data_IF_053176236880
#
_entry.id   IF_053176236880
#
_cell.length_a   1.000
_cell.length_b   1.000
_cell.length_c   1.000
_cell.angle_alpha   90.00
_cell.angle_beta   90.00
_cell.angle_gamma   90.00
#
_symmetry.space_group_name_H-M   'P 1'
#
loop_
_entity.id
_entity.type
_entity.pdbx_description
1 polymer ?
2 non-polymer ?
3 non-polymer ?
4 water ?
#
# COMPACT_ATOMS: atom_id res chain seq x y z
N UNK A 4 -22.83 -21.00 -5.06
CA UNK A 4 -21.97 -19.83 -5.48
C UNK A 4 -20.64 -19.85 -4.70
N UNK A 5 -19.52 -20.31 -5.32
CA UNK A 5 -18.29 -20.54 -4.58
C UNK A 5 -17.67 -19.21 -4.13
N UNK A 6 -16.97 -19.23 -3.01
CA UNK A 6 -16.20 -18.04 -2.57
C UNK A 6 -14.93 -17.94 -3.39
N UNK A 7 -14.50 -16.71 -3.73
CA UNK A 7 -13.31 -16.57 -4.54
C UNK A 7 -12.04 -16.85 -3.74
N UNK A 8 -11.03 -17.33 -4.46
CA UNK A 8 -9.65 -17.56 -3.97
C UNK A 8 -8.78 -16.37 -4.35
N UNK A 9 -9.20 -15.60 -5.34
CA UNK A 9 -8.44 -14.43 -5.85
C UNK A 9 -9.42 -13.41 -6.43
N UNK A 10 -9.09 -12.13 -6.25
CA UNK A 10 -9.86 -11.00 -6.79
C UNK A 10 -8.90 -10.13 -7.54
N UNK A 11 -9.44 -9.27 -8.36
CA UNK A 11 -8.61 -8.22 -8.95
C UNK A 11 -9.06 -6.88 -8.42
N UNK A 12 -8.04 -6.04 -8.23
CA UNK A 12 -8.19 -4.72 -7.57
C UNK A 12 -7.61 -3.69 -8.51
N UNK A 13 -8.37 -2.66 -8.83
CA UNK A 13 -7.89 -1.48 -9.55
C UNK A 13 -7.53 -0.41 -8.54
N UNK A 14 -6.38 0.19 -8.72
CA UNK A 14 -5.94 1.37 -7.98
C UNK A 14 -5.74 2.50 -8.95
N UNK A 15 -6.37 3.64 -8.72
CA UNK A 15 -6.09 4.84 -9.52
C UNK A 15 -5.60 5.95 -8.64
N UNK A 16 -4.67 6.74 -9.12
CA UNK A 16 -4.28 7.99 -8.47
C UNK A 16 -4.28 9.09 -9.51
N UNK A 17 -4.90 10.20 -9.14
CA UNK A 17 -4.93 11.35 -10.08
C UNK A 17 -4.95 12.65 -9.30
N UNK A 18 -3.95 13.46 -9.54
CA UNK A 18 -3.97 14.84 -9.05
C UNK A 18 -4.67 15.65 -10.13
N UNK A 19 -5.87 16.11 -9.82
CA UNK A 19 -6.78 16.72 -10.82
C UNK A 19 -6.43 18.18 -11.04
N UNK A 20 -5.54 18.78 -10.30
CA UNK A 20 -5.13 20.17 -10.55
C UNK A 20 -6.26 21.14 -10.37
N UNK A 21 -7.20 20.83 -9.49
CA UNK A 21 -8.33 21.71 -9.13
C UNK A 21 -9.17 22.03 -10.38
N UNK A 22 -9.24 21.12 -11.34
CA UNK A 22 -10.05 21.31 -12.55
C UNK A 22 -11.04 20.19 -12.62
N UNK A 23 -12.26 20.42 -13.16
CA UNK A 23 -13.12 19.31 -13.41
C UNK A 23 -12.55 18.38 -14.48
N UNK A 24 -12.94 17.11 -14.39
CA UNK A 24 -12.46 16.14 -15.36
C UNK A 24 -13.11 16.31 -16.72
N UNK A 25 -12.55 15.75 -17.78
CA UNK A 25 -13.21 15.77 -19.07
C UNK A 25 -14.38 14.81 -19.01
N UNK A 26 -15.17 14.81 -20.09
CA UNK A 26 -16.40 14.03 -20.14
C UNK A 26 -16.16 12.51 -20.15
N UNK A 27 -15.05 12.06 -20.69
CA UNK A 27 -14.76 10.63 -20.75
C UNK A 27 -13.42 10.36 -20.06
N UNK A 28 -13.47 9.48 -19.06
CA UNK A 28 -12.25 9.09 -18.30
C UNK A 28 -12.13 7.57 -18.31
N UNK A 29 -12.87 6.86 -19.17
CA UNK A 29 -12.82 5.39 -19.20
C UNK A 29 -11.43 4.79 -19.44
N UNK A 30 -10.54 5.48 -20.16
CA UNK A 30 -9.18 4.94 -20.41
C UNK A 30 -8.48 4.65 -19.08
N UNK A 31 -8.76 5.45 -18.06
CA UNK A 31 -8.14 5.27 -16.74
C UNK A 31 -8.51 3.89 -16.18
N UNK A 32 -9.80 3.59 -16.14
CA UNK A 32 -10.31 2.34 -15.52
C UNK A 32 -10.02 1.12 -16.39
N UNK A 33 -9.73 1.36 -17.66
CA UNK A 33 -9.32 0.28 -18.58
C UNK A 33 -7.82 0.04 -18.63
N UNK A 34 -7.03 0.81 -17.88
CA UNK A 34 -5.55 0.63 -17.87
C UNK A 34 -5.02 0.78 -19.30
N UNK A 35 -5.43 1.83 -19.99
CA UNK A 35 -5.00 2.16 -21.37
C UNK A 35 -4.11 3.39 -21.36
N UNK A 36 -3.03 3.37 -22.15
CA UNK A 36 -2.18 4.54 -22.31
C UNK A 36 -0.79 4.07 -22.45
N UNK A 37 0.10 4.59 -21.59
CA UNK A 37 1.52 4.22 -21.61
C UNK A 37 1.81 3.28 -20.44
N UNK A 38 2.89 2.53 -20.55
CA UNK A 38 3.38 1.71 -19.48
C UNK A 38 2.96 0.28 -19.69
N UNK A 39 2.70 -0.41 -18.59
CA UNK A 39 2.24 -1.80 -18.59
C UNK A 39 0.71 -1.78 -18.59
N UNK A 40 0.13 -1.97 -19.76
CA UNK A 40 -1.28 -1.74 -20.00
C UNK A 40 -2.04 -3.06 -20.08
N UNK A 41 -3.34 -2.94 -19.92
CA UNK A 41 -4.24 -4.10 -19.86
C UNK A 41 -4.67 -4.50 -21.28
N UNK A 42 -4.79 -5.79 -21.50
CA UNK A 42 -5.15 -6.34 -22.82
C UNK A 42 -6.58 -5.91 -23.14
N UNK A 43 -6.78 -5.57 -24.41
CA UNK A 43 -8.12 -5.19 -24.93
C UNK A 43 -9.17 -6.27 -24.69
N UNK A 44 -8.75 -7.49 -24.69
CA UNK A 44 -9.69 -8.62 -24.55
C UNK A 44 -10.33 -8.65 -23.16
N UNK A 45 -9.77 -7.90 -22.21
CA UNK A 45 -10.30 -7.82 -20.84
C UNK A 45 -11.22 -6.63 -20.64
N UNK A 46 -11.45 -5.79 -21.62
CA UNK A 46 -12.11 -4.49 -21.36
C UNK A 46 -13.47 -4.62 -20.70
N UNK A 47 -14.22 -5.70 -20.99
CA UNK A 47 -15.59 -5.78 -20.42
C UNK A 47 -15.56 -6.47 -19.08
N UNK A 48 -14.44 -7.03 -18.67
CA UNK A 48 -14.34 -7.79 -17.42
C UNK A 48 -14.18 -6.81 -16.27
N UNK A 49 -15.10 -6.74 -15.33
CA UNK A 49 -14.96 -5.80 -14.24
C UNK A 49 -13.91 -6.28 -13.26
N UNK A 50 -13.13 -5.34 -12.70
CA UNK A 50 -12.37 -5.62 -11.48
C UNK A 50 -13.37 -5.84 -10.36
N UNK A 51 -12.95 -6.56 -9.35
CA UNK A 51 -13.76 -6.82 -8.17
C UNK A 51 -13.95 -5.57 -7.31
N UNK A 52 -12.85 -4.80 -7.17
CA UNK A 52 -12.80 -3.59 -6.32
C UNK A 52 -12.06 -2.53 -7.11
N UNK A 53 -12.58 -1.33 -7.09
CA UNK A 53 -11.92 -0.15 -7.66
C UNK A 53 -11.67 0.82 -6.52
N UNK A 54 -10.44 1.29 -6.40
CA UNK A 54 -10.08 2.26 -5.37
C UNK A 54 -9.48 3.43 -6.08
N UNK A 55 -10.10 4.60 -5.88
CA UNK A 55 -9.81 5.81 -6.69
C UNK A 55 -9.32 6.91 -5.75
N UNK A 56 -8.04 7.26 -5.84
CA UNK A 56 -7.46 8.34 -5.03
C UNK A 56 -7.30 9.56 -5.90
N UNK A 57 -7.80 10.68 -5.41
CA UNK A 57 -7.59 11.96 -6.08
C UNK A 57 -6.91 12.92 -5.12
N UNK A 58 -6.22 13.86 -5.72
CA UNK A 58 -5.62 15.00 -5.02
C UNK A 58 -5.99 16.24 -5.81
N UNK A 59 -6.03 17.37 -5.10
CA UNK A 59 -6.48 18.64 -5.74
C UNK A 59 -7.82 18.39 -6.44
N UNK A 60 -8.71 17.68 -5.79
CA UNK A 60 -10.00 17.29 -6.35
C UNK A 60 -10.99 18.43 -6.04
N UNK A 61 -11.55 19.07 -7.09
CA UNK A 61 -12.46 20.21 -6.89
C UNK A 61 -13.89 19.80 -6.76
N UNK A 62 -14.23 18.58 -6.95
CA UNK A 62 -15.62 18.10 -7.01
C UNK A 62 -16.17 17.82 -5.63
N UNK A 63 -17.48 17.85 -5.48
CA UNK A 63 -18.08 17.31 -4.25
C UNK A 63 -17.99 15.78 -4.33
N UNK A 64 -18.20 15.12 -3.20
CA UNK A 64 -18.24 13.66 -3.20
C UNK A 64 -19.33 13.16 -4.12
N UNK A 65 -20.50 13.83 -4.09
CA UNK A 65 -21.61 13.42 -4.93
C UNK A 65 -21.21 13.52 -6.39
N UNK A 66 -20.67 14.63 -6.76
CA UNK A 66 -20.30 14.85 -8.17
C UNK A 66 -19.31 13.80 -8.66
N UNK A 67 -18.32 13.48 -7.85
CA UNK A 67 -17.29 12.51 -8.29
C UNK A 67 -17.86 11.11 -8.31
N UNK A 68 -18.66 10.73 -7.31
CA UNK A 68 -19.29 9.41 -7.31
C UNK A 68 -20.14 9.21 -8.55
N UNK A 69 -20.93 10.23 -8.91
CA UNK A 69 -21.73 10.27 -10.16
C UNK A 69 -20.83 9.80 -11.30
N UNK A 70 -19.75 10.54 -11.52
CA UNK A 70 -18.85 10.34 -12.66
C UNK A 70 -18.23 8.95 -12.62
N UNK A 71 -17.76 8.52 -11.45
CA UNK A 71 -17.10 7.22 -11.35
C UNK A 71 -18.08 6.10 -11.66
N UNK A 72 -19.23 6.13 -11.00
CA UNK A 72 -20.18 5.02 -11.20
C UNK A 72 -20.67 4.95 -12.63
N UNK A 73 -20.94 6.11 -13.24
CA UNK A 73 -21.33 6.21 -14.67
C UNK A 73 -20.26 5.54 -15.54
N UNK A 74 -19.01 5.96 -15.37
CA UNK A 74 -17.86 5.47 -16.16
C UNK A 74 -17.75 3.95 -16.05
N UNK A 75 -17.86 3.40 -14.85
CA UNK A 75 -17.76 1.93 -14.70
C UNK A 75 -18.96 1.26 -15.34
N UNK A 76 -20.13 1.84 -15.21
CA UNK A 76 -21.34 1.20 -15.78
C UNK A 76 -21.20 1.20 -17.28
N UNK A 77 -20.67 2.24 -17.87
CA UNK A 77 -20.50 2.31 -19.33
C UNK A 77 -19.52 1.24 -19.79
N UNK A 78 -18.45 1.01 -19.05
CA UNK A 78 -17.39 0.04 -19.42
C UNK A 78 -17.92 -1.39 -19.28
N UNK A 79 -18.60 -1.68 -18.19
CA UNK A 79 -18.82 -3.07 -17.74
C UNK A 79 -20.30 -3.46 -17.75
N UNK A 80 -21.20 -2.48 -17.82
CA UNK A 80 -22.66 -2.70 -17.68
C UNK A 80 -22.98 -3.20 -16.27
N UNK A 81 -22.12 -2.97 -15.29
CA UNK A 81 -22.36 -3.31 -13.86
C UNK A 81 -22.52 -2.01 -13.10
N UNK A 82 -23.50 -1.99 -12.22
CA UNK A 82 -23.72 -0.88 -11.29
C UNK A 82 -23.00 -1.17 -9.97
N UNK A 83 -21.89 -0.48 -9.76
CA UNK A 83 -21.02 -0.78 -8.61
C UNK A 83 -21.64 -0.21 -7.33
N UNK A 84 -21.35 -0.81 -6.23
CA UNK A 84 -21.78 -0.34 -4.91
C UNK A 84 -20.65 0.46 -4.27
N UNK A 85 -21.01 1.50 -3.56
CA UNK A 85 -20.05 2.34 -2.86
C UNK A 85 -19.71 1.69 -1.55
N UNK A 86 -18.47 1.29 -1.34
CA UNK A 86 -17.99 0.71 -0.08
C UNK A 86 -17.69 1.84 0.88
N UNK A 87 -16.97 2.87 0.44
CA UNK A 87 -16.53 3.94 1.33
C UNK A 87 -16.09 5.12 0.49
N UNK A 88 -16.21 6.29 1.07
CA UNK A 88 -15.65 7.52 0.46
C UNK A 88 -15.18 8.37 1.62
N UNK A 89 -14.01 8.97 1.54
CA UNK A 89 -13.50 9.83 2.61
C UNK A 89 -12.66 10.93 1.97
N UNK A 90 -12.83 12.14 2.43
CA UNK A 90 -12.17 13.30 1.89
C UNK A 90 -11.54 14.09 3.01
N UNK A 91 -10.31 14.49 2.84
CA UNK A 91 -9.60 15.48 3.72
C UNK A 91 -9.23 16.60 2.77
N UNK A 92 -9.77 17.78 3.01
CA UNK A 92 -9.50 18.94 2.13
C UNK A 92 -9.84 18.56 0.71
N UNK A 93 -8.84 18.49 -0.16
CA UNK A 93 -9.05 18.11 -1.56
C UNK A 93 -8.39 16.77 -1.89
N UNK A 94 -8.16 15.94 -0.88
CA UNK A 94 -7.57 14.59 -1.02
C UNK A 94 -8.68 13.61 -0.76
N UNK A 95 -8.96 12.70 -1.67
CA UNK A 95 -10.16 11.85 -1.56
C UNK A 95 -9.85 10.41 -1.94
N UNK A 96 -10.54 9.52 -1.30
CA UNK A 96 -10.52 8.09 -1.65
C UNK A 96 -11.93 7.59 -1.80
N UNK A 97 -12.20 6.88 -2.88
CA UNK A 97 -13.47 6.18 -3.15
C UNK A 97 -13.19 4.71 -3.35
N UNK A 98 -13.95 3.86 -2.68
CA UNK A 98 -13.87 2.41 -2.91
C UNK A 98 -15.20 1.94 -3.45
N UNK A 99 -15.21 1.30 -4.58
CA UNK A 99 -16.38 0.74 -5.23
C UNK A 99 -16.16 -0.75 -5.37
N UNK A 100 -17.25 -1.53 -5.28
CA UNK A 100 -17.12 -2.98 -5.43
C UNK A 100 -18.29 -3.54 -6.20
N UNK A 101 -18.06 -4.67 -6.87
CA UNK A 101 -19.14 -5.43 -7.54
C UNK A 101 -20.29 -5.62 -6.55
N UNK A 102 -21.56 -5.60 -7.01
CA UNK A 102 -22.65 -5.87 -6.10
C UNK A 102 -22.62 -7.26 -5.46
N UNK A 103 -22.07 -8.23 -6.13
CA UNK A 103 -22.01 -9.61 -5.58
C UNK A 103 -21.14 -9.65 -4.33
N UNK A 104 -20.27 -8.63 -4.13
CA UNK A 104 -19.34 -8.60 -2.98
C UNK A 104 -19.93 -7.93 -1.77
N UNK A 105 -21.15 -7.42 -1.87
CA UNK A 105 -21.68 -6.58 -0.78
C UNK A 105 -21.66 -7.32 0.56
N UNK A 106 -21.99 -8.62 0.56
CA UNK A 106 -22.08 -9.44 1.78
C UNK A 106 -20.79 -10.23 2.02
N UNK A 107 -19.71 -9.86 1.31
CA UNK A 107 -18.33 -10.36 1.59
C UNK A 107 -17.51 -9.27 2.26
N UNK A 108 -17.98 -8.04 2.27
CA UNK A 108 -17.21 -6.87 2.73
C UNK A 108 -17.76 -6.46 4.07
N UNK A 109 -16.93 -6.25 5.05
CA UNK A 109 -17.37 -5.84 6.38
C UNK A 109 -16.27 -5.07 7.07
N UNK A 110 -16.50 -4.59 8.26
CA UNK A 110 -15.51 -3.89 9.08
C UNK A 110 -14.89 -2.74 8.28
N UNK A 111 -15.69 -1.89 7.71
CA UNK A 111 -15.19 -0.79 6.87
C UNK A 111 -14.75 0.30 7.81
N UNK A 112 -13.50 0.75 7.67
CA UNK A 112 -12.91 1.87 8.44
C UNK A 112 -12.42 2.96 7.48
N UNK A 113 -12.51 4.20 7.92
CA UNK A 113 -11.89 5.32 7.20
C UNK A 113 -11.16 6.19 8.17
N UNK A 114 -10.13 6.87 7.69
CA UNK A 114 -9.42 7.82 8.54
C UNK A 114 -8.61 8.78 7.67
N UNK A 115 -8.08 9.81 8.28
CA UNK A 115 -7.17 10.74 7.58
C UNK A 115 -6.07 11.15 8.55
N UNK A 116 -4.99 11.62 7.97
CA UNK A 116 -3.88 12.22 8.72
C UNK A 116 -3.54 13.53 8.02
N UNK A 117 -3.46 14.60 8.79
CA UNK A 117 -2.97 15.90 8.34
C UNK A 117 -1.49 15.99 8.61
N UNK A 118 -0.63 16.22 7.61
CA UNK A 118 0.83 16.31 7.88
C UNK A 118 1.31 17.73 8.15
N UNK A 119 2.53 17.87 8.68
CA UNK A 119 3.12 19.21 8.86
C UNK A 119 2.63 19.91 10.13
N UNK A 120 3.14 21.12 10.39
CA UNK A 120 2.82 21.93 11.62
C UNK A 120 2.73 23.38 11.17
N UNK A 121 1.71 24.12 11.62
CA UNK A 121 1.55 25.59 11.43
C UNK A 121 1.53 25.91 9.92
N UNK A 122 2.52 26.68 9.42
CA UNK A 122 2.86 26.89 7.98
C UNK A 122 2.45 25.69 7.13
N UNK A 123 2.95 24.51 7.51
CA UNK A 123 2.98 23.25 6.71
C UNK A 123 1.75 22.38 7.03
N UNK A 124 0.87 22.80 7.95
CA UNK A 124 -0.45 22.11 8.16
C UNK A 124 -1.51 22.89 7.39
N UNK A 125 -2.23 22.21 6.50
CA UNK A 125 -3.46 22.79 5.94
C UNK A 125 -3.78 22.31 4.55
N UNK A 126 -2.83 21.67 3.84
CA UNK A 126 -3.39 20.97 2.67
C UNK A 126 -2.86 19.56 2.32
N UNK A 127 -1.75 19.14 2.92
CA UNK A 127 -1.12 17.83 2.63
C UNK A 127 -1.58 16.80 3.68
N UNK A 128 -1.54 15.53 3.30
CA UNK A 128 -1.85 14.48 4.22
C UNK A 128 -2.33 13.28 3.50
N UNK A 129 -3.16 12.47 4.15
CA UNK A 129 -3.60 11.22 3.56
C UNK A 129 -4.98 10.85 4.02
N UNK A 130 -5.69 10.11 3.18
CA UNK A 130 -6.95 9.47 3.57
C UNK A 130 -6.79 7.99 3.35
N UNK A 131 -7.53 7.22 4.10
CA UNK A 131 -7.44 5.75 3.92
C UNK A 131 -8.74 5.06 4.21
N UNK A 132 -8.85 3.85 3.71
CA UNK A 132 -9.98 2.97 3.91
C UNK A 132 -9.42 1.57 4.19
N UNK A 133 -10.05 0.84 5.09
CA UNK A 133 -9.80 -0.61 5.21
C UNK A 133 -11.11 -1.35 5.34
N UNK A 134 -11.05 -2.63 5.05
CA UNK A 134 -12.22 -3.50 5.26
C UNK A 134 -11.71 -4.92 5.22
N UNK A 135 -12.59 -5.82 5.64
CA UNK A 135 -12.39 -7.26 5.41
C UNK A 135 -13.12 -7.67 4.15
N UNK A 136 -12.50 -8.49 3.33
CA UNK A 136 -13.12 -9.16 2.20
C UNK A 136 -13.05 -10.63 2.56
N UNK A 137 -14.16 -11.22 2.97
CA UNK A 137 -14.17 -12.57 3.58
C UNK A 137 -13.04 -12.66 4.62
N UNK A 138 -12.13 -13.59 4.52
CA UNK A 138 -11.08 -13.78 5.51
C UNK A 138 -9.89 -12.87 5.35
N UNK A 139 -9.90 -11.93 4.42
CA UNK A 139 -8.70 -11.17 4.01
C UNK A 139 -8.89 -9.74 4.39
N UNK A 140 -7.90 -9.12 5.01
CA UNK A 140 -7.94 -7.69 5.41
C UNK A 140 -7.25 -6.88 4.31
N UNK A 141 -7.89 -5.81 3.89
CA UNK A 141 -7.39 -4.94 2.78
C UNK A 141 -7.30 -3.51 3.32
N UNK A 142 -6.19 -2.86 3.03
CA UNK A 142 -6.00 -1.43 3.40
C UNK A 142 -5.56 -0.63 2.20
N UNK A 143 -5.99 0.63 2.17
CA UNK A 143 -5.73 1.51 1.04
C UNK A 143 -5.43 2.88 1.56
N UNK A 144 -4.36 3.48 1.12
CA UNK A 144 -3.93 4.82 1.55
C UNK A 144 -3.71 5.66 0.31
N UNK A 145 -4.36 6.83 0.26
CA UNK A 145 -4.10 7.86 -0.75
C UNK A 145 -3.45 9.03 -0.05
N UNK A 146 -2.20 9.33 -0.37
CA UNK A 146 -1.50 10.45 0.25
C UNK A 146 -1.08 11.49 -0.79
N UNK A 147 -1.18 12.76 -0.39
CA UNK A 147 -0.63 13.90 -1.12
C UNK A 147 0.50 14.45 -0.27
N UNK A 148 1.73 14.13 -0.62
CA UNK A 148 2.89 14.52 0.19
C UNK A 148 3.41 15.88 -0.26
N UNK A 149 4.30 16.43 0.56
CA UNK A 149 4.89 17.75 0.38
C UNK A 149 5.50 17.85 -1.00
N UNK A 150 5.28 18.98 -1.65
CA UNK A 150 5.79 19.26 -3.00
C UNK A 150 7.20 19.86 -2.98
N UNK A 151 7.86 19.86 -4.13
CA UNK A 151 9.13 20.58 -4.31
C UNK A 151 10.28 19.65 -4.39
N UNK A 152 11.15 19.85 -5.38
CA UNK A 152 12.29 18.97 -5.56
C UNK A 152 13.21 18.89 -4.35
N UNK A 153 13.25 19.96 -3.56
CA UNK A 153 14.21 20.17 -2.45
C UNK A 153 13.75 19.42 -1.18
N UNK A 154 12.52 18.90 -1.18
CA UNK A 154 11.84 18.51 0.06
C UNK A 154 11.66 16.99 0.15
N UNK A 155 12.58 16.20 -0.33
CA UNK A 155 12.38 14.73 -0.20
C UNK A 155 12.38 14.31 1.26
N UNK A 156 13.16 14.94 2.14
CA UNK A 156 13.14 14.52 3.56
C UNK A 156 11.79 14.79 4.18
N UNK A 157 11.20 15.94 3.85
CA UNK A 157 9.83 16.28 4.32
C UNK A 157 8.85 15.18 3.87
N UNK A 158 8.94 14.77 2.60
CA UNK A 158 8.07 13.70 2.11
C UNK A 158 8.27 12.45 2.96
N UNK A 159 9.51 12.12 3.25
CA UNK A 159 9.78 10.93 4.06
C UNK A 159 9.17 11.05 5.46
N UNK A 160 9.24 12.22 6.02
CA UNK A 160 8.62 12.51 7.31
C UNK A 160 7.10 12.42 7.24
N UNK A 161 6.55 12.96 6.15
CA UNK A 161 5.09 12.84 5.95
C UNK A 161 4.69 11.36 5.92
N UNK A 162 5.43 10.56 5.17
CA UNK A 162 5.18 9.12 5.13
C UNK A 162 5.15 8.51 6.54
N UNK A 163 6.15 8.80 7.38
CA UNK A 163 6.17 8.18 8.73
C UNK A 163 4.99 8.70 9.56
N UNK A 164 4.68 9.98 9.47
CA UNK A 164 3.49 10.43 10.21
C UNK A 164 2.23 9.73 9.78
N UNK A 165 2.05 9.55 8.48
CA UNK A 165 0.85 8.85 7.99
C UNK A 165 0.82 7.41 8.51
N UNK A 166 1.98 6.77 8.39
CA UNK A 166 2.24 5.36 8.76
C UNK A 166 1.89 5.16 10.24
N UNK A 167 2.21 6.15 11.06
CA UNK A 167 2.02 6.08 12.54
C UNK A 167 0.61 6.36 12.92
N UNK A 168 -0.02 7.33 12.29
CA UNK A 168 -1.21 7.94 12.87
C UNK A 168 -2.48 7.58 12.18
N UNK A 169 -2.40 6.97 10.98
CA UNK A 169 -3.64 6.57 10.31
C UNK A 169 -4.21 5.37 11.03
N UNK A 170 -5.42 5.46 11.51
CA UNK A 170 -6.05 4.45 12.36
C UNK A 170 -7.04 3.65 11.55
N UNK A 171 -6.55 2.58 10.95
CA UNK A 171 -7.35 1.71 10.08
C UNK A 171 -7.19 0.31 10.60
N UNK A 172 -8.06 -0.58 10.21
CA UNK A 172 -7.95 -2.00 10.54
C UNK A 172 -8.30 -2.28 11.96
N UNK A 173 -7.88 -3.44 12.45
CA UNK A 173 -8.36 -4.02 13.72
C UNK A 173 -7.67 -3.32 14.88
N UNK A 174 -8.38 -2.50 15.65
CA UNK A 174 -7.81 -1.72 16.79
C UNK A 174 -7.21 -2.66 17.85
N UNK A 175 -7.65 -3.95 17.86
CA UNK A 175 -7.03 -4.88 18.85
C UNK A 175 -5.56 -5.13 18.51
N UNK A 176 -5.12 -4.84 17.27
CA UNK A 176 -3.70 -5.00 16.87
C UNK A 176 -2.89 -3.83 17.35
N UNK A 177 -2.93 -3.57 18.68
CA UNK A 177 -2.47 -2.28 19.22
C UNK A 177 -1.01 -2.02 18.98
N UNK A 178 -0.09 -3.00 18.99
CA UNK A 178 1.29 -2.73 18.73
C UNK A 178 1.61 -2.39 17.28
N UNK A 179 0.66 -2.61 16.38
CA UNK A 179 0.97 -2.64 14.92
C UNK A 179 0.39 -1.42 14.23
N UNK A 180 1.20 -0.81 13.39
CA UNK A 180 0.75 0.29 12.50
C UNK A 180 0.16 -0.31 11.24
N UNK A 181 -0.28 0.56 10.33
CA UNK A 181 -0.93 0.07 9.10
C UNK A 181 -0.02 -0.83 8.29
N UNK A 182 1.30 -0.70 8.42
CA UNK A 182 2.21 -1.55 7.61
C UNK A 182 2.20 -3.01 8.04
N UNK A 183 1.49 -3.36 9.10
CA UNK A 183 1.32 -4.75 9.56
C UNK A 183 -0.12 -5.17 9.72
N UNK A 184 -1.11 -4.30 9.56
CA UNK A 184 -2.50 -4.68 9.90
C UNK A 184 -3.22 -5.42 8.80
N UNK A 185 -2.70 -5.44 7.57
CA UNK A 185 -3.49 -5.91 6.44
C UNK A 185 -2.80 -7.02 5.68
N UNK A 186 -3.58 -7.97 5.20
CA UNK A 186 -3.08 -8.99 4.27
C UNK A 186 -2.42 -8.28 3.08
N UNK A 187 -3.13 -7.29 2.54
CA UNK A 187 -2.67 -6.49 1.40
C UNK A 187 -2.89 -5.03 1.74
N UNK A 188 -1.83 -4.25 1.64
CA UNK A 188 -1.88 -2.79 1.84
C UNK A 188 -1.42 -2.11 0.55
N UNK A 189 -2.22 -1.22 0.00
CA UNK A 189 -1.88 -0.43 -1.20
C UNK A 189 -1.72 1.00 -0.77
N UNK A 190 -0.62 1.62 -1.13
CA UNK A 190 -0.33 3.02 -0.76
C UNK A 190 -0.02 3.75 -2.05
N UNK A 191 -0.78 4.76 -2.36
CA UNK A 191 -0.70 5.47 -3.65
C UNK A 191 -0.92 6.93 -3.41
N UNK A 192 -0.74 7.70 -4.46
CA UNK A 192 -1.05 9.12 -4.35
C UNK A 192 -0.12 9.95 -5.19
N UNK A 193 -0.25 11.28 -4.98
CA UNK A 193 0.78 12.22 -5.44
C UNK A 193 1.83 12.29 -4.35
N UNK A 194 2.74 11.36 -4.45
CA UNK A 194 3.83 11.24 -3.47
C UNK A 194 4.87 12.32 -3.67
N UNK A 195 4.90 12.94 -4.85
CA UNK A 195 5.62 14.19 -5.09
C UNK A 195 7.11 14.06 -5.13
N UNK A 196 7.66 12.85 -5.16
CA UNK A 196 9.09 12.66 -5.39
C UNK A 196 9.45 13.00 -6.83
N UNK A 197 10.62 13.60 -7.01
CA UNK A 197 11.02 14.21 -8.28
C UNK A 197 12.23 13.49 -8.87
N UNK A 198 12.47 13.78 -10.14
CA UNK A 198 13.72 13.39 -10.83
C UNK A 198 14.74 14.44 -10.50
N UNK A 199 15.74 14.06 -9.70
CA UNK A 199 16.72 15.02 -9.14
C UNK A 199 17.92 15.13 -10.09
N UNK A 200 17.76 15.97 -11.11
CA UNK A 200 18.79 16.29 -12.07
C UNK A 200 18.88 17.80 -12.07
N UNK A 201 20.02 18.36 -12.54
CA UNK A 201 20.12 19.82 -12.55
C UNK A 201 19.05 20.46 -13.43
N UNK A 202 18.58 21.65 -13.07
CA UNK A 202 17.44 22.32 -13.75
C UNK A 202 17.80 22.71 -15.20
N UNK A 203 19.10 22.92 -15.50
CA UNK A 203 19.58 23.24 -16.86
C UNK A 203 19.70 21.96 -17.71
N UNK A 204 19.36 20.79 -17.15
CA UNK A 204 19.14 19.56 -17.96
C UNK A 204 17.67 19.42 -18.36
N UNK A 205 16.80 20.40 -18.17
CA UNK A 205 15.36 20.22 -18.42
C UNK A 205 15.14 19.77 -19.85
N UNK A 206 15.76 20.42 -20.84
CA UNK A 206 15.45 20.07 -22.24
C UNK A 206 16.04 18.72 -22.55
N UNK A 207 17.16 18.37 -21.97
CA UNK A 207 17.72 17.02 -22.16
C UNK A 207 16.72 16.01 -21.64
N UNK A 208 16.17 16.23 -20.45
CA UNK A 208 15.18 15.30 -19.87
C UNK A 208 13.98 15.13 -20.80
N UNK A 209 13.46 16.22 -21.32
CA UNK A 209 12.34 16.17 -22.26
C UNK A 209 12.65 15.33 -23.48
N UNK A 210 13.87 15.47 -24.02
CA UNK A 210 14.24 14.72 -25.25
C UNK A 210 14.37 13.22 -24.88
N UNK A 211 14.88 12.87 -23.69
CA UNK A 211 14.88 11.46 -23.27
C UNK A 211 13.46 10.88 -23.19
N UNK A 212 12.53 11.68 -22.67
CA UNK A 212 11.14 11.27 -22.55
C UNK A 212 10.57 11.05 -23.94
N UNK A 213 10.83 11.93 -24.89
CA UNK A 213 10.30 11.77 -26.27
C UNK A 213 10.86 10.53 -26.93
N UNK A 214 12.03 10.08 -26.54
CA UNK A 214 12.66 8.84 -27.04
C UNK A 214 12.27 7.62 -26.25
N UNK A 215 11.43 7.83 -25.24
CA UNK A 215 10.98 6.72 -24.34
C UNK A 215 12.17 6.07 -23.71
N UNK A 216 13.17 6.87 -23.35
CA UNK A 216 14.40 6.35 -22.74
C UNK A 216 14.39 6.83 -21.31
N UNK A 217 13.83 6.02 -20.42
CA UNK A 217 13.60 6.47 -19.02
C UNK A 217 14.72 6.07 -18.09
N UNK A 218 15.69 5.25 -18.49
CA UNK A 218 16.60 4.63 -17.53
C UNK A 218 17.43 5.68 -16.78
N UNK A 219 17.95 6.68 -17.46
CA UNK A 219 18.82 7.68 -16.82
C UNK A 219 17.98 8.71 -16.06
N UNK A 220 16.66 8.70 -16.24
CA UNK A 220 15.79 9.53 -15.40
C UNK A 220 15.44 8.73 -14.14
N UNK A 221 15.02 7.47 -14.29
CA UNK A 221 14.61 6.64 -13.13
C UNK A 221 15.74 6.48 -12.13
N UNK A 222 17.00 6.45 -12.64
CA UNK A 222 18.16 6.35 -11.74
C UNK A 222 18.30 7.58 -10.84
N UNK A 223 17.60 8.68 -11.13
CA UNK A 223 17.60 9.89 -10.29
C UNK A 223 16.22 10.14 -9.67
N UNK A 224 15.29 9.20 -9.81
CA UNK A 224 13.97 9.38 -9.18
C UNK A 224 14.16 9.29 -7.67
N UNK A 225 13.70 10.29 -6.93
CA UNK A 225 13.95 10.34 -5.49
C UNK A 225 13.23 9.23 -4.75
N UNK A 226 12.08 8.76 -5.21
CA UNK A 226 11.41 7.68 -4.46
C UNK A 226 12.23 6.39 -4.58
N UNK A 227 12.67 6.05 -5.79
CA UNK A 227 13.52 4.85 -5.95
C UNK A 227 14.82 4.99 -5.17
N UNK A 228 15.45 6.16 -5.17
CA UNK A 228 16.76 6.28 -4.48
C UNK A 228 16.52 6.30 -2.99
N UNK A 229 15.53 6.97 -2.46
CA UNK A 229 15.26 6.95 -1.04
C UNK A 229 14.87 5.55 -0.59
N UNK A 230 14.08 4.84 -1.39
CA UNK A 230 13.74 3.44 -1.05
C UNK A 230 15.01 2.59 -1.03
N UNK A 231 15.92 2.79 -1.97
CA UNK A 231 17.13 1.93 -2.06
C UNK A 231 18.03 2.20 -0.84
N UNK A 232 17.98 3.41 -0.28
CA UNK A 232 18.74 3.74 0.95
C UNK A 232 17.93 3.49 2.21
N UNK A 233 16.77 2.88 2.09
CA UNK A 233 15.92 2.47 3.20
C UNK A 233 15.51 3.69 4.01
N UNK A 234 15.21 4.79 3.34
CA UNK A 234 14.77 6.03 4.02
C UNK A 234 13.27 6.15 4.04
N UNK A 235 12.53 5.34 3.26
CA UNK A 235 11.07 5.46 3.13
C UNK A 235 10.54 4.20 2.50
N UNK A 236 9.30 3.84 2.76
CA UNK A 236 8.61 2.73 2.11
C UNK A 236 9.40 1.44 2.25
N UNK A 237 10.02 1.24 3.40
CA UNK A 237 10.71 -0.03 3.65
C UNK A 237 9.71 -1.18 3.56
N UNK A 238 10.08 -2.19 2.83
CA UNK A 238 9.31 -3.44 2.66
C UNK A 238 8.09 -3.28 1.80
N UNK A 239 7.96 -2.21 1.07
CA UNK A 239 6.94 -2.08 0.01
C UNK A 239 7.54 -2.42 -1.32
N UNK A 240 6.67 -2.76 -2.26
CA UNK A 240 6.99 -3.09 -3.66
C UNK A 240 6.41 -2.01 -4.58
N UNK A 241 7.02 -1.83 -5.74
CA UNK A 241 6.47 -1.01 -6.83
C UNK A 241 6.81 -1.73 -8.11
N UNK A 242 5.86 -1.79 -9.03
CA UNK A 242 6.11 -2.34 -10.38
C UNK A 242 7.09 -1.41 -11.12
N UNK A 243 7.89 -1.98 -12.02
CA UNK A 243 8.76 -1.18 -12.85
C UNK A 243 7.96 -0.11 -13.59
N UNK A 244 8.52 1.08 -13.65
CA UNK A 244 7.93 2.21 -14.36
C UNK A 244 8.34 2.16 -15.81
N UNK A 245 7.39 2.13 -16.70
CA UNK A 245 7.66 2.06 -18.17
C UNK A 245 6.81 3.07 -18.89
N UNK A 246 6.29 4.09 -18.22
CA UNK A 246 5.47 5.21 -18.72
C UNK A 246 6.29 6.50 -18.50
N UNK A 247 5.94 7.50 -19.27
CA UNK A 247 6.59 8.79 -19.12
C UNK A 247 6.23 9.45 -17.80
N UNK A 248 7.08 10.36 -17.30
CA UNK A 248 6.72 11.19 -16.16
C UNK A 248 5.34 11.77 -16.30
N UNK A 249 4.60 11.79 -15.19
CA UNK A 249 3.18 12.16 -15.20
C UNK A 249 2.94 13.61 -14.80
N UNK A 250 4.01 14.34 -14.58
CA UNK A 250 3.98 15.73 -14.12
C UNK A 250 5.24 16.39 -14.68
N UNK A 251 5.24 17.69 -14.99
CA UNK A 251 4.15 18.65 -14.98
C UNK A 251 3.82 19.01 -16.41
N UNK A 252 2.61 18.75 -16.86
CA UNK A 252 2.14 18.99 -18.24
C UNK A 252 1.47 20.37 -18.30
N UNK A 253 1.58 20.97 -19.49
CA UNK A 253 0.62 22.00 -19.93
C UNK A 253 -0.74 21.36 -20.03
N UNK A 254 -1.76 22.01 -19.52
CA UNK A 254 -3.12 21.45 -19.61
C UNK A 254 -3.64 21.47 -21.04
N UNK A 255 -4.51 20.55 -21.38
CA UNK A 255 -5.29 20.40 -22.61
C UNK A 255 -4.44 19.82 -23.74
N UNK A 256 -3.20 19.47 -23.49
CA UNK A 256 -2.41 18.63 -24.42
C UNK A 256 -1.64 17.64 -23.58
N UNK A 257 -0.93 16.67 -24.15
CA UNK A 257 0.18 15.99 -23.44
C UNK A 257 1.46 16.22 -24.19
N UNK A 258 1.48 17.21 -25.07
CA UNK A 258 2.65 17.40 -25.97
C UNK A 258 3.76 18.18 -25.28
N UNK A 259 3.47 18.77 -24.11
CA UNK A 259 4.36 19.75 -23.51
C UNK A 259 4.47 19.55 -22.00
N UNK A 260 5.69 19.43 -21.56
CA UNK A 260 6.04 19.55 -20.14
C UNK A 260 6.29 21.01 -19.77
N UNK A 261 5.65 21.53 -18.76
CA UNK A 261 5.77 22.92 -18.28
C UNK A 261 6.64 22.90 -17.05
N UNK A 262 7.92 23.10 -17.17
CA UNK A 262 8.88 22.93 -16.07
C UNK A 262 9.44 24.24 -15.52
N UNK A 263 9.30 25.33 -16.26
CA UNK A 263 10.00 26.61 -15.93
C UNK A 263 9.43 27.22 -14.66
N UNK A 264 10.27 27.94 -13.92
CA UNK A 264 9.81 28.62 -12.70
C UNK A 264 8.86 29.78 -13.08
N UNK A 265 7.83 29.92 -12.28
CA UNK A 265 6.76 30.93 -12.49
C UNK A 265 6.32 31.44 -11.13
N UNK A 266 5.72 32.65 -11.07
CA UNK A 266 5.16 33.09 -9.78
C UNK A 266 4.20 32.05 -9.22
N UNK A 267 3.40 31.45 -10.09
CA UNK A 267 2.37 30.46 -9.73
C UNK A 267 3.04 29.21 -9.09
N UNK A 268 4.32 28.97 -9.39
CA UNK A 268 5.02 27.80 -8.75
C UNK A 268 5.87 28.22 -7.57
N UNK A 269 5.75 29.46 -7.08
CA UNK A 269 6.67 29.95 -6.07
C UNK A 269 8.08 30.06 -6.56
N UNK A 270 8.25 30.32 -7.83
CA UNK A 270 9.57 30.42 -8.49
C UNK A 270 10.35 29.13 -8.34
N UNK A 271 9.63 28.01 -8.44
CA UNK A 271 10.19 26.63 -8.42
C UNK A 271 10.16 26.03 -9.83
N UNK A 272 11.23 25.34 -10.19
CA UNK A 272 11.21 24.47 -11.36
C UNK A 272 10.45 23.20 -11.00
N UNK A 273 9.77 22.69 -11.98
CA UNK A 273 9.11 21.37 -11.89
C UNK A 273 9.63 20.52 -13.03
N UNK A 274 10.84 20.02 -12.90
CA UNK A 274 11.35 19.12 -13.93
C UNK A 274 10.40 17.93 -14.02
N UNK A 275 10.23 17.34 -15.21
CA UNK A 275 9.37 16.18 -15.36
C UNK A 275 9.71 15.08 -14.37
N UNK A 276 8.66 14.58 -13.71
CA UNK A 276 8.80 13.66 -12.57
C UNK A 276 7.66 12.65 -12.52
N UNK A 277 7.97 11.56 -11.88
CA UNK A 277 6.98 10.52 -11.56
C UNK A 277 6.40 10.79 -10.16
N UNK A 278 5.58 11.84 -10.10
CA UNK A 278 4.96 12.24 -8.82
C UNK A 278 3.95 11.22 -8.32
N UNK A 279 3.32 10.49 -9.25
CA UNK A 279 2.04 9.81 -9.03
C UNK A 279 2.28 8.30 -9.07
N UNK A 280 2.10 7.63 -7.94
CA UNK A 280 2.70 6.30 -7.77
C UNK A 280 1.73 5.37 -7.06
N UNK A 281 1.96 4.06 -7.25
CA UNK A 281 1.25 3.01 -6.52
C UNK A 281 2.26 2.03 -6.01
N UNK A 282 2.26 1.77 -4.74
CA UNK A 282 3.09 0.79 -4.05
C UNK A 282 2.20 -0.15 -3.25
N UNK A 283 2.75 -1.29 -2.88
CA UNK A 283 1.99 -2.22 -2.05
C UNK A 283 2.88 -3.02 -1.13
N UNK A 284 2.26 -3.58 -0.11
CA UNK A 284 2.94 -4.47 0.82
C UNK A 284 1.92 -5.53 1.20
N UNK A 285 2.25 -6.77 0.97
CA UNK A 285 1.38 -7.88 1.34
C UNK A 285 2.09 -8.78 2.32
N UNK A 286 1.36 -9.48 3.16
CA UNK A 286 1.98 -10.45 4.07
C UNK A 286 2.77 -11.49 3.25
N UNK A 287 3.80 -12.11 3.92
CA UNK A 287 4.68 -13.04 3.26
C UNK A 287 3.86 -14.21 2.68
N UNK A 288 4.25 -14.60 1.47
CA UNK A 288 3.72 -15.82 0.80
C UNK A 288 2.23 -15.72 0.53
N UNK A 289 1.70 -14.51 0.38
CA UNK A 289 0.36 -14.31 -0.15
C UNK A 289 0.48 -13.92 -1.61
N UNK A 290 -0.36 -14.45 -2.43
CA UNK A 290 -0.38 -14.15 -3.88
C UNK A 290 -0.73 -12.67 -4.07
N UNK A 291 0.13 -11.97 -4.78
CA UNK A 291 -0.19 -10.59 -5.23
C UNK A 291 0.62 -10.39 -6.49
N UNK A 292 0.00 -10.05 -7.58
CA UNK A 292 0.69 -9.84 -8.87
C UNK A 292 0.16 -8.58 -9.53
N UNK A 293 1.05 -7.65 -9.81
CA UNK A 293 0.69 -6.46 -10.58
C UNK A 293 0.46 -6.83 -12.02
N UNK A 294 -0.74 -6.51 -12.50
CA UNK A 294 -1.19 -6.82 -13.88
C UNK A 294 -1.01 -5.61 -14.80
N UNK A 295 -1.01 -4.39 -14.26
CA UNK A 295 -0.89 -3.17 -15.07
C UNK A 295 -0.31 -2.08 -14.17
N UNK A 296 0.44 -1.19 -14.77
CA UNK A 296 0.98 0.00 -14.10
C UNK A 296 1.34 0.98 -15.18
N UNK A 297 0.58 2.07 -15.26
CA UNK A 297 0.77 2.98 -16.38
C UNK A 297 0.02 4.25 -16.20
N UNK A 298 0.05 5.09 -17.21
CA UNK A 298 -0.63 6.39 -17.17
C UNK A 298 -1.49 6.54 -18.40
N UNK A 299 -2.56 7.33 -18.26
CA UNK A 299 -3.39 7.60 -19.44
C UNK A 299 -2.73 8.70 -20.26
N UNK A 300 -3.11 8.71 -21.52
CA UNK A 300 -2.62 9.65 -22.53
C UNK A 300 -3.70 10.61 -22.98
N UNK A 301 -4.96 10.38 -22.68
CA UNK A 301 -6.08 11.13 -23.28
C UNK A 301 -6.89 11.90 -22.26
N UNK A 302 -6.40 12.08 -21.02
CA UNK A 302 -7.10 12.83 -19.96
C UNK A 302 -6.17 13.99 -19.62
N UNK A 303 -6.55 15.20 -20.03
CA UNK A 303 -5.59 16.33 -20.15
C UNK A 303 -6.05 17.57 -19.38
N UNK A 304 -7.06 17.46 -18.51
CA UNK A 304 -7.58 18.62 -17.78
C UNK A 304 -6.62 19.09 -16.69
N UNK A 305 -5.74 18.21 -16.22
CA UNK A 305 -4.82 18.50 -15.14
C UNK A 305 -3.39 18.66 -15.64
N UNK A 306 -2.54 19.22 -14.83
CA UNK A 306 -1.10 19.19 -15.08
C UNK A 306 -0.45 17.85 -14.69
N UNK A 307 -1.23 16.93 -14.12
CA UNK A 307 -0.81 15.54 -13.97
C UNK A 307 -1.63 14.63 -14.85
N UNK A 308 -1.07 13.53 -15.31
CA UNK A 308 -1.84 12.44 -15.91
C UNK A 308 -2.27 11.46 -14.85
N UNK A 309 -3.45 10.89 -14.97
CA UNK A 309 -3.84 9.78 -14.10
C UNK A 309 -2.90 8.59 -14.24
N UNK A 310 -2.75 7.88 -13.13
CA UNK A 310 -1.99 6.63 -13.08
C UNK A 310 -2.93 5.52 -12.65
N UNK A 311 -2.75 4.36 -13.26
CA UNK A 311 -3.50 3.15 -12.91
C UNK A 311 -2.54 2.05 -12.54
N UNK A 312 -3.02 1.19 -11.66
CA UNK A 312 -2.36 -0.09 -11.40
C UNK A 312 -3.43 -1.11 -11.11
N UNK A 313 -3.22 -2.34 -11.55
CA UNK A 313 -4.17 -3.43 -11.22
C UNK A 313 -3.40 -4.58 -10.66
N UNK A 314 -4.09 -5.34 -9.81
CA UNK A 314 -3.50 -6.45 -9.08
C UNK A 314 -4.44 -7.63 -9.05
N UNK A 315 -3.86 -8.83 -9.13
CA UNK A 315 -4.56 -10.08 -8.76
C UNK A 315 -4.08 -10.44 -7.35
N UNK A 316 -4.99 -10.47 -6.36
CA UNK A 316 -4.70 -10.58 -4.93
C UNK A 316 -5.38 -11.83 -4.39
N UNK A 317 -4.60 -12.67 -3.71
CA UNK A 317 -5.16 -13.85 -3.03
C UNK A 317 -6.05 -13.44 -1.90
N UNK A 318 -7.18 -14.14 -1.76
CA UNK A 318 -8.14 -13.94 -0.66
C UNK A 318 -8.50 -15.32 -0.12
N UNK A 319 -9.00 -15.31 1.08
CA UNK A 319 -9.41 -16.54 1.75
C UNK A 319 -10.85 -16.41 2.17
N UNK A 320 -11.45 -17.57 2.49
CA UNK A 320 -12.86 -17.70 2.91
C UNK A 320 -13.02 -17.26 4.36
N UNK A 321 -14.28 -17.06 4.77
CA UNK A 321 -14.66 -16.94 6.20
C UNK A 321 -14.94 -18.32 6.80
N UNK A 322 -13.92 -18.99 7.30
CA UNK A 322 -13.88 -20.40 7.73
C UNK A 322 -14.68 -20.65 9.01
N UNK A 323 -15.55 -21.67 8.95
CA UNK A 323 -16.27 -22.20 10.13
C UNK A 323 -15.97 -23.70 10.25
N UNK A 324 -15.62 -24.14 11.44
CA UNK A 324 -15.54 -25.58 11.77
C UNK A 324 -16.55 -25.92 12.87
N UNK A 325 -16.60 -27.20 13.17
CA UNK A 325 -17.40 -27.71 14.31
C UNK A 325 -16.90 -27.10 15.61
N UNK A 326 -15.58 -26.85 15.69
CA UNK A 326 -14.91 -26.25 16.86
C UNK A 326 -14.89 -24.72 16.69
N UNK A 327 -13.76 -24.11 16.29
CA UNK A 327 -13.69 -22.66 16.14
C UNK A 327 -14.40 -22.20 14.87
N UNK A 328 -14.82 -20.93 14.79
CA UNK A 328 -14.75 -19.95 15.91
C UNK A 328 -15.63 -20.24 17.13
N UNK A 329 -15.18 -19.76 18.29
CA UNK A 329 -15.88 -19.81 19.59
C UNK A 329 -15.28 -20.82 20.52
N UNK A 330 -14.26 -21.53 20.05
CA UNK A 330 -13.42 -22.41 20.87
C UNK A 330 -12.13 -22.68 20.11
N UNK A 331 -11.22 -23.41 20.77
CA UNK A 331 -9.95 -23.87 20.16
C UNK A 331 -10.22 -25.21 19.48
N UNK A 332 -9.29 -25.66 18.64
CA UNK A 332 -9.33 -26.98 17.98
C UNK A 332 -8.04 -27.73 18.38
N UNK A 333 -8.15 -28.63 19.35
CA UNK A 333 -7.00 -29.24 20.06
C UNK A 333 -6.12 -30.01 19.07
N UNK A 334 -6.58 -30.24 17.83
CA UNK A 334 -5.76 -30.93 16.80
C UNK A 334 -4.77 -29.94 16.17
N UNK A 335 -4.86 -28.65 16.50
CA UNK A 335 -3.92 -27.62 16.00
C UNK A 335 -2.97 -27.10 17.06
N UNK A 336 -1.72 -26.80 16.67
CA UNK A 336 -0.77 -26.10 17.57
C UNK A 336 0.34 -25.45 16.73
N UNK A 337 0.85 -24.38 17.31
CA UNK A 337 2.02 -23.65 16.76
C UNK A 337 3.07 -23.51 17.87
N UNK A 338 4.24 -24.07 17.58
CA UNK A 338 5.39 -24.08 18.50
C UNK A 338 6.59 -23.41 17.85
N UNK A 339 7.45 -22.86 18.71
CA UNK A 339 8.66 -22.06 18.37
C UNK A 339 9.86 -22.65 19.07
N UNK A 340 10.90 -22.89 18.32
CA UNK A 340 12.13 -23.49 18.86
C UNK A 340 13.23 -22.48 18.61
N UNK A 341 14.18 -22.36 19.55
CA UNK A 341 15.47 -21.68 19.30
C UNK A 341 15.19 -20.26 18.73
N UNK A 342 14.24 -19.54 19.32
CA UNK A 342 13.91 -18.19 18.76
C UNK A 342 14.74 -17.12 19.48
N UNK A 343 15.10 -16.10 18.73
CA UNK A 343 15.77 -14.94 19.33
C UNK A 343 15.48 -13.72 18.45
N UNK A 344 15.43 -12.63 19.15
CA UNK A 344 15.34 -11.30 18.52
C UNK A 344 16.70 -10.63 18.59
N UNK A 345 17.12 -9.97 17.56
CA UNK A 345 18.32 -9.14 17.51
C UNK A 345 17.79 -7.73 17.40
N UNK A 346 18.13 -6.89 18.36
CA UNK A 346 17.58 -5.51 18.33
C UNK A 346 18.68 -4.50 18.19
N UNK A 347 18.38 -3.41 17.51
CA UNK A 347 19.32 -2.28 17.38
C UNK A 347 19.31 -1.33 18.60
N UNK A 348 18.38 -1.44 19.51
CA UNK A 348 18.29 -0.55 20.69
C UNK A 348 19.56 -0.56 21.54
N UNK A 349 19.83 0.61 22.11
CA UNK A 349 20.96 0.79 23.07
C UNK A 349 20.45 0.58 24.50
N UNK A 350 19.15 0.35 24.72
CA UNK A 350 18.53 0.24 26.07
C UNK A 350 18.75 -1.16 26.66
N UNK A 351 18.46 -1.37 27.96
CA UNK A 351 18.74 -2.67 28.65
C UNK A 351 17.57 -3.13 29.54
N UNK A 352 16.32 -2.84 29.16
CA UNK A 352 15.10 -3.43 29.76
C UNK A 352 15.08 -4.93 29.41
N UNK A 353 14.27 -5.67 30.12
CA UNK A 353 13.83 -6.99 29.67
C UNK A 353 12.77 -6.79 28.57
N UNK A 354 12.63 -7.81 27.76
CA UNK A 354 11.63 -7.82 26.67
C UNK A 354 10.83 -9.10 26.74
N UNK A 355 9.58 -9.00 26.32
CA UNK A 355 8.64 -10.11 26.08
C UNK A 355 8.04 -9.97 24.68
N UNK A 356 7.45 -11.05 24.22
CA UNK A 356 6.77 -11.02 22.91
C UNK A 356 5.28 -11.04 23.06
N UNK A 357 4.60 -10.47 22.08
CA UNK A 357 3.16 -10.72 21.88
C UNK A 357 2.95 -11.35 20.51
N UNK A 358 2.13 -12.38 20.42
CA UNK A 358 1.71 -13.04 19.20
C UNK A 358 0.28 -12.65 18.94
N UNK A 359 0.01 -12.03 17.80
CA UNK A 359 -1.35 -11.64 17.38
C UNK A 359 -1.71 -12.33 16.08
N UNK A 360 -2.89 -12.90 16.03
CA UNK A 360 -3.37 -13.48 14.78
C UNK A 360 -4.84 -13.75 14.90
N UNK A 361 -5.54 -13.58 13.78
CA UNK A 361 -6.97 -13.96 13.62
C UNK A 361 -7.17 -15.44 13.92
N UNK A 362 -6.13 -16.27 13.80
CA UNK A 362 -6.27 -17.72 14.09
C UNK A 362 -6.25 -17.99 15.59
N UNK A 363 -6.04 -16.99 16.44
CA UNK A 363 -6.05 -17.18 17.91
C UNK A 363 -7.30 -16.52 18.50
N UNK A 364 -7.79 -17.03 19.64
CA UNK A 364 -8.98 -16.38 20.26
C UNK A 364 -8.59 -14.99 20.76
N UNK A 365 -7.36 -14.80 21.21
CA UNK A 365 -6.83 -13.49 21.59
C UNK A 365 -5.30 -13.58 21.59
N UNK A 366 -4.69 -12.42 21.67
CA UNK A 366 -3.22 -12.35 21.55
C UNK A 366 -2.61 -13.06 22.77
N UNK A 367 -1.39 -13.52 22.57
CA UNK A 367 -0.64 -14.32 23.59
C UNK A 367 0.63 -13.57 23.94
N UNK A 368 0.90 -13.44 25.25
CA UNK A 368 2.06 -12.71 25.80
C UNK A 368 3.05 -13.74 26.35
N UNK A 369 4.28 -13.78 25.82
CA UNK A 369 5.34 -14.69 26.28
C UNK A 369 5.87 -14.21 27.64
N UNK A 370 6.67 -15.11 28.24
CA UNK A 370 7.63 -14.77 29.32
C UNK A 370 8.70 -13.86 28.74
N UNK A 371 9.44 -13.22 29.63
CA UNK A 371 10.60 -12.40 29.26
C UNK A 371 11.68 -13.28 28.69
N UNK A 372 12.37 -12.77 27.71
CA UNK A 372 13.54 -13.38 27.14
C UNK A 372 14.78 -13.14 28.01
N UNK A 373 15.87 -13.76 27.62
CA UNK A 373 17.17 -13.56 28.30
C UNK A 373 18.05 -12.74 27.38
N UNK A 374 18.49 -11.59 27.84
CA UNK A 374 19.32 -10.66 27.06
C UNK A 374 20.76 -11.15 27.06
N UNK A 375 21.41 -11.09 25.93
CA UNK A 375 22.87 -11.30 25.79
C UNK A 375 23.38 -10.21 24.87
N UNK A 376 24.67 -9.96 24.88
CA UNK A 376 25.37 -8.99 24.00
C UNK A 376 25.86 -9.74 22.76
N UNK A 377 25.48 -9.29 21.55
CA UNK A 377 25.98 -9.79 20.25
C UNK A 377 27.44 -9.38 20.04
N UNK A 378 28.14 -10.08 19.14
CA UNK A 378 29.61 -9.94 18.93
C UNK A 378 29.94 -8.63 18.21
N UNK A 379 28.94 -7.97 17.61
CA UNK A 379 29.14 -6.69 16.87
C UNK A 379 28.40 -5.56 17.60
N UNK A 380 28.11 -5.73 18.90
CA UNK A 380 27.54 -4.66 19.78
C UNK A 380 26.05 -4.84 20.11
N UNK A 381 25.34 -5.76 19.45
CA UNK A 381 23.84 -5.81 19.38
C UNK A 381 23.24 -6.32 20.69
N UNK A 382 21.97 -6.01 20.92
CA UNK A 382 21.21 -6.77 21.94
C UNK A 382 20.58 -7.99 21.26
N UNK A 383 20.81 -9.16 21.81
CA UNK A 383 20.16 -10.43 21.42
C UNK A 383 19.25 -10.83 22.56
N UNK A 384 17.99 -11.05 22.29
CA UNK A 384 17.02 -11.49 23.29
C UNK A 384 16.66 -12.91 22.98
N UNK A 385 17.06 -13.82 23.88
CA UNK A 385 16.88 -15.27 23.66
C UNK A 385 15.61 -15.75 24.34
N UNK A 386 14.78 -16.48 23.60
CA UNK A 386 13.56 -17.11 24.13
C UNK A 386 13.75 -18.62 24.26
N UNK A 387 14.78 -19.16 23.64
CA UNK A 387 15.08 -20.60 23.52
C UNK A 387 13.84 -21.40 23.13
N UNK A 388 13.43 -22.30 24.02
CA UNK A 388 12.30 -23.24 23.86
C UNK A 388 11.21 -22.75 24.81
N UNK A 389 11.31 -21.49 25.25
CA UNK A 389 10.45 -20.96 26.34
C UNK A 389 9.13 -20.38 25.80
N UNK A 390 8.90 -20.23 24.48
CA UNK A 390 7.69 -19.50 23.98
C UNK A 390 6.43 -20.33 24.19
N UNK A 391 5.26 -19.72 24.52
CA UNK A 391 4.01 -20.45 24.77
C UNK A 391 3.53 -21.18 23.50
N UNK A 392 2.95 -22.35 23.65
CA UNK A 392 2.42 -23.12 22.48
C UNK A 392 1.12 -22.40 22.07
N UNK A 393 0.95 -21.99 20.80
CA UNK A 393 -0.24 -21.21 20.38
C UNK A 393 -1.33 -22.19 19.96
N UNK A 394 -2.56 -21.89 20.37
CA UNK A 394 -3.72 -22.78 20.16
C UNK A 394 -4.67 -22.15 19.17
N UNK A 395 -4.58 -22.54 17.89
CA UNK A 395 -5.45 -21.93 16.89
C UNK A 395 -6.87 -22.43 17.05
N UNK A 396 -7.80 -21.62 16.55
CA UNK A 396 -9.27 -21.85 16.69
C UNK A 396 -9.70 -22.96 15.74
N UNK A 397 -8.96 -23.14 14.66
CA UNK A 397 -9.29 -24.11 13.60
C UNK A 397 -8.00 -24.83 13.23
N UNK A 398 -8.07 -26.14 13.09
CA UNK A 398 -6.89 -27.01 12.88
C UNK A 398 -6.74 -27.42 11.41
N UNK A 399 -7.79 -27.21 10.63
CA UNK A 399 -7.83 -27.68 9.25
C UNK A 399 -6.68 -27.01 8.49
N UNK A 400 -5.79 -27.76 7.82
CA UNK A 400 -4.61 -27.15 7.20
C UNK A 400 -5.02 -26.24 6.06
N UNK A 401 -6.17 -26.44 5.44
CA UNK A 401 -6.63 -25.52 4.37
C UNK A 401 -6.92 -24.12 4.91
N UNK A 402 -7.19 -24.03 6.18
CA UNK A 402 -7.32 -22.72 6.87
C UNK A 402 -5.95 -22.34 7.41
N UNK A 403 -5.31 -23.19 8.20
CA UNK A 403 -4.23 -22.70 9.09
C UNK A 403 -3.00 -22.33 8.25
N UNK A 404 -2.72 -23.05 7.18
CA UNK A 404 -1.51 -22.77 6.39
C UNK A 404 -1.65 -21.41 5.66
N UNK A 405 -2.85 -20.87 5.57
CA UNK A 405 -3.06 -19.53 4.96
C UNK A 405 -2.93 -18.41 5.99
N UNK A 406 -2.66 -18.68 7.25
CA UNK A 406 -2.68 -17.64 8.29
C UNK A 406 -1.28 -17.07 8.49
N UNK A 407 -1.23 -16.03 9.30
CA UNK A 407 0.01 -15.30 9.64
C UNK A 407 -0.01 -14.96 11.09
N UNK A 408 1.17 -14.93 11.70
CA UNK A 408 1.35 -14.52 13.10
C UNK A 408 2.11 -13.22 13.12
N UNK A 409 1.49 -12.16 13.62
CA UNK A 409 2.20 -10.92 13.91
C UNK A 409 2.93 -11.04 15.24
N UNK A 410 4.12 -10.51 15.29
CA UNK A 410 4.95 -10.54 16.52
C UNK A 410 5.35 -9.11 16.86
N UNK A 411 5.16 -8.76 18.12
CA UNK A 411 5.72 -7.51 18.69
C UNK A 411 6.66 -7.90 19.81
N UNK A 412 7.82 -7.28 19.85
CA UNK A 412 8.72 -7.40 21.02
C UNK A 412 8.56 -6.13 21.82
N UNK A 413 8.16 -6.33 23.07
CA UNK A 413 7.81 -5.20 23.96
C UNK A 413 8.70 -5.11 25.20
N UNK A 414 9.03 -3.88 25.56
CA UNK A 414 9.75 -3.61 26.82
C UNK A 414 8.88 -4.00 28.03
N UNK A 415 9.48 -4.72 28.97
CA UNK A 415 8.82 -5.04 30.26
C UNK A 415 8.62 -3.76 31.06
N UNK A 416 9.53 -2.80 30.93
CA UNK A 416 9.56 -1.54 31.73
C UNK A 416 8.41 -0.63 31.28
N UNK A 417 8.12 -0.55 29.98
CA UNK A 417 7.20 0.48 29.42
C UNK A 417 6.02 -0.14 28.70
N UNK A 418 6.05 -1.44 28.40
CA UNK A 418 5.05 -2.14 27.55
C UNK A 418 4.98 -1.51 26.13
N UNK A 419 6.06 -0.77 25.73
CA UNK A 419 6.09 -0.18 24.37
C UNK A 419 6.75 -1.18 23.42
N UNK A 420 6.16 -1.37 22.22
CA UNK A 420 6.81 -2.18 21.15
C UNK A 420 8.09 -1.52 20.68
N UNK A 421 9.13 -2.34 20.65
CA UNK A 421 10.41 -1.97 20.02
C UNK A 421 10.53 -2.52 18.60
N UNK A 422 9.64 -3.41 18.17
CA UNK A 422 9.71 -3.96 16.82
C UNK A 422 8.54 -4.87 16.57
N UNK A 423 8.11 -4.81 15.33
CA UNK A 423 6.97 -5.55 14.83
C UNK A 423 7.37 -6.32 13.58
N UNK A 424 6.83 -7.50 13.41
CA UNK A 424 7.04 -8.32 12.22
C UNK A 424 5.95 -9.33 12.00
N UNK A 425 6.11 -10.16 10.98
CA UNK A 425 5.04 -11.06 10.56
C UNK A 425 5.66 -12.36 10.06
N UNK A 426 5.11 -13.47 10.51
CA UNK A 426 5.54 -14.84 10.08
C UNK A 426 4.40 -15.52 9.34
N UNK A 427 4.64 -16.03 8.13
CA UNK A 427 3.62 -16.82 7.45
C UNK A 427 3.59 -18.26 7.98
N UNK A 428 2.41 -18.84 8.02
CA UNK A 428 2.23 -20.29 8.34
C UNK A 428 2.14 -21.12 7.06
N UNK A 429 2.45 -20.55 5.90
CA UNK A 429 2.43 -21.26 4.60
C UNK A 429 3.71 -22.10 4.45
N UNK A 430 3.86 -23.11 5.32
CA UNK A 430 5.12 -23.84 5.49
C UNK A 430 5.31 -24.89 4.41
N UNK A 431 6.54 -25.34 4.28
CA UNK A 431 6.87 -26.44 3.36
C UNK A 431 6.47 -27.79 3.94
N UNK A 432 6.20 -27.89 5.20
CA UNK A 432 5.91 -29.17 5.90
C UNK A 432 5.21 -28.85 7.18
N UNK A 433 4.38 -29.77 7.68
CA UNK A 433 3.85 -29.72 9.03
C UNK A 433 4.58 -30.75 9.93
N UNK A 434 4.45 -30.58 11.23
CA UNK A 434 5.05 -31.54 12.20
C UNK A 434 6.55 -31.63 11.93
N UNK A 435 7.19 -30.55 11.47
CA UNK A 435 8.59 -30.50 11.03
C UNK A 435 9.15 -29.17 11.53
N UNK A 436 10.31 -29.17 12.15
CA UNK A 436 10.98 -27.90 12.57
C UNK A 436 11.50 -27.20 11.35
N UNK A 437 11.10 -25.95 11.16
CA UNK A 437 11.49 -25.23 9.94
C UNK A 437 11.94 -23.83 10.33
N UNK A 438 12.93 -23.29 9.63
CA UNK A 438 13.39 -21.94 9.96
C UNK A 438 12.28 -20.90 9.67
N UNK A 439 12.20 -19.90 10.55
CA UNK A 439 11.33 -18.72 10.35
C UNK A 439 12.19 -17.49 10.55
N UNK A 440 11.70 -16.37 9.97
CA UNK A 440 12.45 -15.10 9.97
C UNK A 440 11.45 -13.99 9.68
N UNK A 441 11.60 -12.88 10.38
CA UNK A 441 11.01 -11.61 9.92
C UNK A 441 11.95 -10.46 10.33
N UNK A 442 12.06 -9.44 9.50
CA UNK A 442 12.61 -8.20 10.01
C UNK A 442 11.63 -7.62 11.03
N UNK A 443 12.16 -6.80 11.90
CA UNK A 443 11.35 -6.08 12.88
C UNK A 443 11.46 -4.60 12.58
N UNK A 444 10.31 -3.91 12.57
CA UNK A 444 10.28 -2.46 12.38
C UNK A 444 9.51 -1.80 13.50
N UNK A 445 9.75 -0.52 13.66
CA UNK A 445 8.94 0.31 14.59
C UNK A 445 8.84 1.65 13.90
N UNK A 446 7.61 2.17 13.84
CA UNK A 446 7.30 3.37 13.04
C UNK A 446 7.82 3.17 11.62
N UNK A 447 7.78 1.93 11.12
CA UNK A 447 8.15 1.62 9.74
C UNK A 447 9.64 1.60 9.46
N UNK A 448 10.47 1.87 10.49
CA UNK A 448 11.94 1.81 10.32
C UNK A 448 12.50 0.52 10.94
N UNK A 449 13.57 0.02 10.34
CA UNK A 449 14.17 -1.26 10.81
C UNK A 449 14.71 -1.12 12.22
N UNK A 450 14.34 -1.99 13.11
CA UNK A 450 14.81 -1.98 14.49
C UNK A 450 15.45 -3.31 14.90
N UNK A 451 15.40 -4.32 14.05
CA UNK A 451 15.96 -5.61 14.44
C UNK A 451 15.40 -6.70 13.57
N UNK A 452 15.54 -7.90 14.09
CA UNK A 452 15.18 -9.15 13.41
C UNK A 452 14.68 -10.15 14.41
N UNK A 453 13.84 -11.05 13.93
CA UNK A 453 13.35 -12.18 14.76
C UNK A 453 13.52 -13.44 13.94
N UNK A 454 14.19 -14.43 14.54
CA UNK A 454 14.44 -15.69 13.81
C UNK A 454 14.41 -16.85 14.78
N UNK A 455 14.14 -18.02 14.19
CA UNK A 455 14.17 -19.27 14.94
C UNK A 455 13.56 -20.33 14.10
N UNK A 456 12.87 -21.24 14.78
CA UNK A 456 12.18 -22.34 14.08
C UNK A 456 10.75 -22.41 14.57
N UNK A 457 9.92 -22.98 13.71
CA UNK A 457 8.49 -23.23 13.95
C UNK A 457 8.23 -24.72 13.75
N UNK A 458 7.19 -25.19 14.40
CA UNK A 458 6.67 -26.57 14.25
C UNK A 458 5.14 -26.41 14.27
N UNK A 459 4.49 -26.66 13.20
CA UNK A 459 3.04 -26.45 13.01
C UNK A 459 2.33 -27.80 12.94
N UNK A 460 1.38 -27.99 13.85
CA UNK A 460 0.46 -29.16 13.89
C UNK A 460 -0.88 -28.75 13.27
N UNK A 461 -1.32 -29.46 12.23
CA UNK A 461 -2.67 -29.27 11.68
C UNK A 461 -3.42 -30.58 11.92
N UNK A 462 -4.68 -30.63 11.57
CA UNK A 462 -5.45 -31.91 11.60
C UNK A 462 -4.98 -32.94 10.55
N UNK A 463 -4.14 -32.57 9.58
CA UNK A 463 -3.72 -33.60 8.58
C UNK A 463 -2.31 -34.15 8.91
X LIG B 1 14.82 -2.19 -3.70
X LIG B 1 13.81 -6.17 -3.23
X LIG B 1 13.00 -6.46 -1.92
X LIG B 1 13.44 -7.25 -0.86
X LIG B 1 12.43 -7.24 0.11
X LIG B 1 11.39 -6.46 -0.39
X LIG B 1 13.69 -2.66 -2.91
X LIG B 1 13.95 0.07 -5.40
X LIG B 1 15.37 -3.23 -4.57
X LIG B 1 15.32 -4.66 -4.00
X LIG B 1 13.20 -4.01 -3.41
X LIG B 1 14.21 -4.93 -3.24
X LIG B 1 14.61 0.18 -2.77
X LIG B 1 16.36 -0.13 -4.26
X LIG B 1 11.76 -6.00 -1.60
X LIG B 1 14.97 -0.50 -3.99
X LIG C 1 -5.60 -13.86 4.85
X LIG C 1 -6.51 -14.03 3.66
X LIG C 1 -4.06 -14.56 4.36
X LIG C 1 -6.00 -15.07 6.06
X LIG D 1 -3.77 -11.50 10.91
X LIG D 1 -4.11 -12.83 11.56
X LIG D 1 -4.26 -10.26 12.05
X LIG D 1 -2.06 -11.34 11.16
X LIG E 1 7.92 -8.07 7.60
X LIG E 1 6.56 -7.54 8.05
X LIG E 1 8.29 -7.29 6.09
X LIG E 1 7.63 -9.72 7.02
#
# INVERSE_FOLDING_TARGET
SMEQPEPDMITIFIGTWNMGNAPPPKKITSWFLSKGQGKTRDDSADYIPHDIYVIGTQEDPLSEKEWLEILKHSLQEITSVTFKTVAIHTLWNIRIVVLAKPEHENRISHICTDNVKTGIANTLGNKGAVGVSFMFNGTSLGFVNSHLTSGSEKKLRRNQNYMNILRFLALGDKKLSPFNITHRFTHLFWFGDLNYRVDLPTWEAETIIQKIKQQQYADLLSHDQLLTERREQKVFLHFEEEEITFAPTYRFERLTRDKYAYTKQKATGMKYNLPSWCDRVLWKSYPLVHVVCQSYGSTSDIMTSDHSPVFATFEAGVTSQFVSKNGPGTVDSQGQIEFLRCYATLKTKSQTKFYLEFHSSCLESFVKSQEGENEEGSEGELVVKFGETLPKLKPIISDPEYLLDQHILISIKSSDSDESYGEGCIALRLEATETQLPIYTPLTHHGELTGHFQGEIKLQTSQ
NV7 N1 C4 C5 C6 C7 C8 C10 C1 C2 C3 C9 N2 O1 O2 O3 S1
DMS S O C1 C2
DMS S O C1 C2
DMS S O C1 C2
#
